data_IF_080279159363
#
_entry.id   IF_080279159363
#
_cell.length_a   1.000
_cell.length_b   1.000
_cell.length_c   1.000
_cell.angle_alpha   90.00
_cell.angle_beta   90.00
_cell.angle_gamma   90.00
#
_symmetry.space_group_name_H-M   'P 1'
#
loop_
_entity.id
_entity.type
_entity.pdbx_description
1 polymer ?
#
# COMPACT_ATOMS: atom_id res chain seq x y z
N UNK A 1 7.23 27.22 -12.89
CA UNK A 1 6.94 26.09 -13.21
C UNK A 1 6.35 25.46 -13.81
N UNK A 2 6.18 24.19 -14.35
CA UNK A 2 5.32 23.44 -14.81
C UNK A 2 4.74 22.21 -13.96
N UNK A 3 3.94 21.70 -13.76
CA UNK A 3 3.21 20.63 -13.27
C UNK A 3 3.49 19.09 -14.27
N UNK A 4 4.32 18.21 -13.69
CA UNK A 4 4.60 16.61 -14.10
C UNK A 4 3.26 15.94 -14.66
N UNK A 5 3.86 15.18 -15.51
CA UNK A 5 2.28 14.35 -16.08
C UNK A 5 2.98 13.21 -15.58
N UNK A 6 2.26 12.60 -14.63
CA UNK A 6 2.66 11.07 -14.16
C UNK A 6 2.69 9.86 -14.89
N UNK A 7 1.92 10.20 -15.75
CA UNK A 7 2.00 9.06 -16.80
C UNK A 7 3.18 9.20 -17.83
N UNK A 8 4.09 10.21 -17.84
CA UNK A 8 5.25 10.12 -18.47
C UNK A 8 6.32 9.60 -17.96
N UNK A 9 6.08 9.63 -16.59
CA UNK A 9 7.21 9.01 -15.39
C UNK A 9 7.47 7.77 -15.40
N UNK A 10 8.88 7.15 -15.77
CA UNK A 10 9.74 6.11 -15.82
C UNK A 10 9.24 5.39 -14.21
N UNK A 11 9.47 3.96 -13.94
CA UNK A 11 8.89 3.42 -12.94
C UNK A 11 9.80 3.76 -11.49
N UNK A 12 10.90 4.50 -11.40
CA UNK A 12 11.65 4.63 -9.95
C UNK A 12 10.99 5.98 -10.05
N UNK A 13 10.84 6.95 -11.09
CA UNK A 13 10.42 8.76 -10.71
C UNK A 13 8.84 7.92 -10.27
N UNK A 14 7.77 7.55 -10.49
CA UNK A 14 6.62 6.70 -10.10
C UNK A 14 7.10 6.77 -8.49
N UNK A 15 7.98 5.66 -8.43
CA UNK A 15 7.96 5.54 -6.36
C UNK A 15 7.99 6.31 -5.95
N UNK A 16 8.89 7.50 -6.75
CA UNK A 16 9.28 8.50 -5.54
C UNK A 16 8.19 9.55 -5.50
N UNK A 17 7.80 9.52 -6.65
CA UNK A 17 6.75 10.97 -6.56
C UNK A 17 5.57 10.58 -5.79
N UNK A 18 4.96 9.08 -5.76
CA UNK A 18 4.52 8.37 -4.96
C UNK A 18 4.20 8.53 -3.06
N UNK A 19 6.34 8.23 -3.31
CA UNK A 19 6.20 8.31 -1.61
C UNK A 19 5.92 9.85 -0.89
N UNK A 20 6.57 10.83 -2.01
CA UNK A 20 6.42 12.13 -1.72
C UNK A 20 4.90 12.52 -1.48
N UNK A 21 4.09 12.04 -2.50
CA UNK A 21 2.12 12.42 -2.03
C UNK A 21 1.63 11.76 -0.82
N UNK A 22 2.26 10.30 -0.47
CA UNK A 22 1.63 9.70 0.49
C UNK A 22 1.95 10.43 1.85
N UNK A 23 3.52 10.17 1.52
CA UNK A 23 4.60 10.89 2.66
C UNK A 23 3.79 12.45 3.16
N UNK A 24 2.91 13.25 2.28
CA UNK A 24 2.21 14.88 2.69
C UNK A 24 1.17 14.60 2.88
N UNK A 25 0.18 12.83 2.60
CA UNK A 25 -1.19 12.59 3.19
C UNK A 25 -0.40 12.65 4.62
N UNK A 26 0.53 11.56 5.25
CA UNK A 26 1.09 11.16 6.65
C UNK A 26 1.53 12.06 7.60
N UNK A 27 1.76 13.11 6.96
CA UNK A 27 1.88 14.22 8.19
C UNK A 27 0.52 15.09 8.76
N UNK A 28 -0.37 14.92 7.62
CA UNK A 28 -2.03 15.08 8.21
C UNK A 28 -2.36 14.15 9.13
N UNK A 29 -1.40 13.01 9.33
CA UNK A 29 -2.04 12.23 10.14
C UNK A 29 -0.85 12.22 11.65
N UNK A 30 -0.26 13.34 11.46
CA UNK A 30 1.30 13.30 12.33
C UNK A 30 2.15 12.54 12.38
N UNK A 31 2.59 12.04 11.32
CA UNK A 31 3.59 11.03 10.72
C UNK A 31 4.81 11.47 10.26
N UNK A 32 6.02 12.01 10.47
CA UNK A 32 7.46 12.25 9.93
C UNK A 32 7.84 10.91 9.26
N UNK A 33 8.08 10.98 7.81
CA UNK A 33 8.02 9.92 7.16
C UNK A 33 9.49 9.55 7.00
N UNK A 34 10.89 8.32 6.52
CA UNK A 34 12.12 8.58 6.34
C UNK A 34 12.08 7.21 4.72
N UNK A 35 12.52 8.06 3.85
CA UNK A 35 12.63 7.12 2.83
C UNK A 35 13.88 6.05 3.18
N UNK A 36 13.49 4.78 2.57
CA UNK A 36 14.80 3.51 3.17
C UNK A 36 15.60 3.42 1.41
N UNK A 37 16.85 3.12 1.71
CA UNK A 37 17.40 3.19 0.28
C UNK A 37 17.89 1.41 -0.21
N UNK A 38 17.71 0.74 0.70
CA UNK A 38 17.28 -1.04 0.26
C UNK A 38 16.25 -1.82 1.08
N UNK A 39 16.00 -2.68 0.86
CA UNK A 39 14.89 -3.33 1.09
C UNK A 39 15.12 -3.81 2.15
N UNK A 40 15.17 -2.81 3.24
CA UNK A 40 14.69 -3.41 5.06
C UNK A 40 13.71 -4.12 5.21
N UNK A 41 13.26 -5.13 5.17
CA UNK A 41 13.03 -6.09 5.66
C UNK A 41 11.29 -5.70 4.50
N UNK A 42 11.50 -5.80 3.45
CA UNK A 42 10.94 -5.40 2.36
C UNK A 42 9.79 -4.43 2.54
N UNK A 43 10.61 -3.05 3.21
CA UNK A 43 9.56 -1.88 3.34
C UNK A 43 10.30 -1.00 2.45
N UNK A 44 9.77 0.61 2.00
CA UNK A 44 10.46 1.31 1.09
C UNK A 44 10.88 2.61 1.99
N UNK A 45 9.85 2.71 3.13
CA UNK A 45 9.59 3.90 4.22
C UNK A 45 9.34 3.20 4.73
N UNK A 46 9.68 3.69 6.43
CA UNK A 46 8.96 4.27 7.84
C UNK A 46 8.39 5.44 7.83
N UNK A 47 7.36 5.43 8.99
CA UNK A 47 6.37 6.14 8.96
C UNK A 47 6.45 6.34 10.84
N UNK A 48 7.33 7.47 11.72
CA UNK A 48 7.24 7.21 12.88
C UNK A 48 5.86 8.26 13.00
N UNK A 49 5.10 8.15 13.66
CA UNK A 49 3.71 8.90 14.45
C UNK A 49 4.60 10.26 15.73
N UNK A 50 4.08 11.31 15.86
CA UNK A 50 4.08 12.29 17.00
C UNK A 50 4.04 11.69 18.50
N UNK A 51 3.59 10.27 18.26
CA UNK A 51 3.10 9.74 19.97
C UNK A 51 4.19 8.85 20.57
N UNK A 52 5.88 8.70 19.06
CA UNK A 52 6.89 8.40 20.02
C UNK A 52 6.59 6.55 19.85
N UNK A 53 5.60 5.90 19.80
CA UNK A 53 4.72 4.81 19.94
C UNK A 53 4.71 3.80 18.98
N UNK A 54 3.90 4.66 17.72
CA UNK A 54 3.23 4.39 16.39
C UNK A 54 4.35 4.45 15.82
N UNK A 55 4.68 3.52 14.96
CA UNK A 55 5.86 3.22 13.98
C UNK A 55 5.11 1.82 12.98
N UNK A 56 5.31 2.69 11.39
CA UNK A 56 4.59 2.14 10.05
C UNK A 56 5.74 1.63 9.76
N UNK A 57 6.06 0.22 8.99
CA UNK A 57 7.06 -0.36 7.95
C UNK A 57 5.83 -0.31 6.73
N UNK A 58 5.97 0.44 5.65
CA UNK A 58 5.61 1.01 4.72
C UNK A 58 6.31 0.35 3.16
N UNK A 59 5.38 -0.65 2.75
CA UNK A 59 5.80 -0.58 1.23
C UNK A 59 4.83 0.22 0.46
N UNK A 60 4.82 0.84 -0.97
CA UNK A 60 4.44 1.30 -1.71
C UNK A 60 4.44 0.22 -2.86
N UNK A 61 3.06 0.23 -3.53
CA UNK A 61 2.51 -0.65 -4.49
C UNK A 61 1.62 0.71 -5.35
N UNK A 62 1.90 0.45 -6.43
CA UNK A 62 0.72 1.17 -7.83
C UNK A 62 -0.70 0.21 -7.79
N UNK A 63 -0.97 -0.68 -7.07
CA UNK A 63 -2.56 -1.06 -6.94
C UNK A 63 -2.91 -2.21 -5.68
N UNK A 64 -4.15 -2.32 -4.99
CA UNK A 64 -4.10 -3.15 -4.27
C UNK A 64 -3.57 -4.86 -4.26
N UNK A 65 -2.44 -5.03 -3.43
CA UNK A 65 -1.75 -6.04 -3.95
C UNK A 65 -1.09 -7.08 -2.53
N UNK A 66 -1.33 -8.16 -2.65
CA UNK A 66 -0.86 -9.44 -1.51
C UNK A 66 0.23 -9.99 -2.01
N UNK A 67 1.58 -10.61 -0.99
CA UNK A 67 2.71 -11.27 -1.54
C UNK A 67 2.77 -11.94 -0.20
N UNK A 68 3.19 -13.50 -0.67
CA UNK A 68 3.57 -14.26 0.34
C UNK A 68 4.62 -13.48 1.33
N UNK A 69 5.28 -13.27 0.53
CA UNK A 69 6.91 -12.23 0.83
C UNK A 69 6.42 -11.52 1.91
N UNK A 70 5.31 -10.59 2.10
CA UNK A 70 5.19 -9.45 2.83
C UNK A 70 4.46 -10.26 4.26
N UNK A 71 4.12 -11.28 4.57
CA UNK A 71 3.49 -12.08 5.44
C UNK A 71 4.39 -12.03 6.58
N UNK A 72 4.02 -12.13 7.72
CA UNK A 72 4.88 -11.82 9.18
C UNK A 72 5.49 -10.74 9.35
N UNK A 73 5.40 -9.81 8.69
CA UNK A 73 6.75 -9.02 8.90
C UNK A 73 6.14 -8.01 9.33
N UNK A 74 5.16 -7.79 9.52
CA UNK A 74 4.43 -6.58 10.03
C UNK A 74 4.59 -4.78 8.82
N UNK A 75 4.67 -5.37 7.91
CA UNK A 75 4.15 -4.47 6.74
C UNK A 75 2.81 -4.12 6.64
N UNK A 76 3.08 -2.55 6.52
CA UNK A 76 1.49 -1.96 5.72
C UNK A 76 1.48 -1.82 4.02
N UNK A 77 0.89 -1.31 3.53
CA UNK A 77 0.81 -1.52 2.05
C UNK A 77 0.18 -0.28 1.58
N UNK A 78 0.80 0.66 1.13
CA UNK A 78 0.55 2.03 0.39
C UNK A 78 0.27 2.19 -0.70
N UNK A 79 -0.91 2.52 -1.32
CA UNK A 79 -0.93 2.46 -3.17
C UNK A 79 -2.11 3.69 -3.13
N UNK A 80 -1.96 3.97 -4.42
CA UNK A 80 -3.06 5.08 -4.89
C UNK A 80 -4.24 4.50 -5.50
N UNK A 81 -5.26 5.20 -5.55
CA UNK A 81 -6.61 4.38 -6.60
C UNK A 81 -7.43 5.54 -6.68
N UNK A 82 -7.78 6.06 -7.89
CA UNK A 82 -8.93 6.90 -7.78
C UNK A 82 -8.88 8.56 -7.07
N UNK A 83 -7.95 8.47 -7.26
CA UNK A 83 -7.58 9.89 -6.39
C UNK A 83 -7.33 9.54 -5.13
N UNK A 84 -7.50 8.88 -4.68
CA UNK A 84 -7.45 8.60 -3.04
C UNK A 84 -5.99 7.97 -2.55
N UNK A 85 -5.37 7.41 -1.45
CA UNK A 85 -4.71 7.04 -0.54
C UNK A 85 -5.19 6.02 -0.05
N UNK A 86 -4.87 4.85 -0.38
CA UNK A 86 -5.30 3.66 0.88
C UNK A 86 -3.72 3.44 1.57
N UNK A 87 -4.03 2.54 2.81
CA UNK A 87 -3.12 2.24 3.44
C UNK A 87 -3.46 1.29 4.62
N UNK A 88 -2.90 -0.07 4.34
CA UNK A 88 -3.97 -1.14 5.51
C UNK A 88 -2.30 -2.27 5.70
N UNK A 89 -2.70 -2.72 7.21
CA UNK A 89 -2.09 -3.70 7.13
C UNK A 89 -2.16 -5.18 6.62
N UNK A 90 -0.93 -5.59 5.70
CA UNK A 90 -1.23 -6.54 4.68
C UNK A 90 -1.60 -8.30 5.41
N UNK A 91 -1.19 -8.44 6.43
CA UNK A 91 -1.62 -9.23 7.16
C UNK A 91 -2.68 -9.43 7.95
N UNK A 92 -3.56 -8.35 8.28
CA UNK A 92 -5.12 -8.25 8.32
C UNK A 92 -5.84 -8.40 7.34
N UNK A 93 -5.45 -7.69 6.76
CA UNK A 93 -6.29 -7.61 4.90
C UNK A 93 -6.28 -8.70 4.19
N UNK A 94 -4.82 -9.55 4.33
CA UNK A 94 -4.85 -10.91 3.27
C UNK A 94 -5.77 -11.71 4.32
N UNK A 95 -5.80 -11.64 5.41
CA UNK A 95 -6.79 -12.77 6.31
C UNK A 95 -8.33 -12.25 5.75
N UNK A 96 -9.01 -11.37 5.97
CA UNK A 96 -10.12 -11.29 5.50
C UNK A 96 -10.16 -11.48 4.08
N UNK A 97 -9.35 -11.17 3.24
CA UNK A 97 -9.43 -11.21 1.84
C UNK A 97 -9.37 -13.01 1.29
N UNK A 98 -8.79 -13.70 1.85
CA UNK A 98 -8.70 -14.75 1.68
C UNK A 98 -9.83 -15.76 2.40
N UNK A 99 -10.51 -15.47 3.22
CA UNK A 99 -11.61 -15.53 3.54
C UNK A 99 -12.74 -15.29 2.32
N UNK A 100 -13.28 -14.56 1.97
CA UNK A 100 -13.91 -13.25 1.58
C UNK A 100 -13.83 -13.91 0.13
N UNK A 101 -12.66 -13.97 -0.66
CA UNK A 101 -12.21 -14.40 -1.76
C UNK A 101 -12.08 -16.17 -2.24
N UNK A 102 -12.26 -16.46 -1.22
CA UNK A 102 -11.94 -17.80 -1.01
C UNK A 102 -12.04 -19.15 -2.59
N UNK A 103 -12.90 -18.21 -3.12
CA UNK A 103 -13.59 -19.22 -4.62
C UNK A 103 -12.63 -18.72 -5.58
N UNK A 104 -12.01 -17.29 -5.43
CA UNK A 104 -11.67 -16.27 -6.25
C UNK A 104 -9.67 -16.10 -6.45
N UNK A 105 -9.71 -15.83 -5.47
CA UNK A 105 -7.89 -15.19 -4.86
C UNK A 105 -7.11 -16.57 -4.49
N UNK A 106 -7.83 -16.78 -3.17
CA UNK A 106 -7.27 -18.06 -2.82
C UNK A 106 -6.77 -19.48 -3.28
N UNK A 107 -7.61 -19.57 -5.04
CA UNK A 107 -7.27 -20.79 -5.39
C UNK A 107 -6.71 -20.43 -6.39
N UNK A 108 -6.27 -19.42 -7.25
CA UNK A 108 -5.74 -18.85 -8.37
C UNK A 108 -4.34 -19.60 -8.53
N UNK A 109 -3.71 -19.38 -9.69
CA UNK A 109 -2.34 -19.70 -10.06
C UNK A 109 -1.56 -18.72 -9.41
N UNK A 110 -1.74 -17.53 -9.72
CA UNK A 110 -1.09 -16.17 -9.08
C UNK A 110 -0.91 -16.29 -7.79
N UNK A 111 -2.28 -16.68 -6.76
CA UNK A 111 -1.87 -16.65 -5.68
C UNK A 111 -1.09 -18.13 -5.18
N UNK A 112 -1.42 -19.56 -5.47
CA UNK A 112 -1.27 -20.74 -5.28
C UNK A 112 0.05 -20.81 -5.49
N UNK A 113 0.79 -20.81 -6.75
CA UNK A 113 2.05 -20.54 -7.41
C UNK A 113 2.94 -19.46 -6.98
N UNK A 114 2.59 -18.42 -7.70
CA UNK A 114 3.62 -17.56 -7.28
C UNK A 114 3.39 -16.50 -6.47
N UNK A 115 2.64 -16.56 -5.38
CA UNK A 115 2.37 -15.89 -3.97
C UNK A 115 2.37 -14.67 -4.34
N UNK A 116 1.29 -13.96 -5.30
CA UNK A 116 1.41 -12.50 -5.46
C UNK A 116 -0.29 -12.53 -6.36
N UNK A 117 -1.17 -11.20 -6.05
CA UNK A 117 -2.26 -11.12 -6.47
C UNK A 117 -2.77 -9.86 -6.02
N UNK A 118 -2.51 -9.23 -7.59
CA UNK A 118 -3.09 -7.63 -7.63
C UNK A 118 -4.58 -7.49 -8.04
N UNK A 119 -5.22 -6.74 -7.76
CA UNK A 119 -6.26 -6.00 -8.64
C UNK A 119 -5.75 -4.61 -9.56
N UNK A 120 -6.38 -5.26 -10.83
CA UNK A 120 -6.29 -3.82 -11.78
C UNK A 120 -7.36 -2.31 -11.64
N UNK A 121 -8.34 -3.06 -10.93
CA UNK A 121 -9.55 -2.30 -10.60
C UNK A 121 -10.19 -3.08 -9.58
N UNK A 122 -10.49 -1.70 -8.73
CA UNK A 122 -11.41 -2.17 -7.49
C UNK A 122 -13.21 -2.07 -7.32
N UNK A 123 -13.92 -3.26 -7.57
CA UNK A 123 -15.58 -3.24 -7.48
C UNK A 123 -15.70 -2.30 -6.47
N UNK A 124 -16.98 -2.31 -6.46
CA UNK A 124 -17.77 -1.61 -5.14
C UNK A 124 -17.51 -2.37 -3.52
N UNK A 125 -17.67 -3.47 -3.83
CA UNK A 125 -17.05 -4.91 -2.79
C UNK A 125 -16.08 -4.11 -2.09
N UNK A 126 -15.35 -4.22 -3.26
CA UNK A 126 -13.56 -4.38 -2.79
C UNK A 126 -13.24 -2.88 -1.94
N UNK A 127 -13.96 -1.81 -2.82
CA UNK A 127 -13.90 -0.38 -2.27
C UNK A 127 -14.39 -0.16 -0.60
N UNK A 128 -15.73 -0.97 -0.14
CA UNK A 128 -16.40 -0.75 1.30
C UNK A 128 -15.30 -1.60 2.25
N UNK A 129 -14.96 -2.45 1.58
CA UNK A 129 -13.84 -3.64 3.03
C UNK A 129 -12.55 -2.44 2.87
N UNK A 130 -12.50 -1.94 1.86
CA UNK A 130 -11.12 -0.87 2.08
C UNK A 130 -11.44 0.52 2.77
N UNK A 131 -12.78 0.89 3.12
CA UNK A 131 -12.92 2.25 3.18
C UNK A 131 -12.52 2.70 4.86
N UNK A 132 -11.83 1.72 5.16
CA UNK A 132 -11.61 2.05 6.88
C UNK A 132 -10.02 2.50 6.55
N UNK A 133 -9.14 1.81 5.47
CA UNK A 133 -8.00 1.94 5.40
C UNK A 133 -7.69 2.92 4.21
N UNK A 134 -8.72 3.99 4.15
CA UNK A 134 -8.87 5.33 2.90
C UNK A 134 -8.04 6.09 3.61
N UNK A 135 -6.90 7.15 3.35
CA UNK A 135 -6.18 7.65 3.82
C UNK A 135 -7.07 9.30 3.05
N UNK A 136 -7.30 10.30 3.92
CA UNK A 136 -8.40 11.68 3.49
C UNK A 136 -7.35 12.87 3.42
N UNK A 137 -7.55 13.48 2.18
CA UNK A 137 -6.99 14.17 2.02
C UNK A 137 -7.66 16.08 2.31
N UNK A 138 -7.33 16.30 3.38
CA UNK A 138 -8.00 17.90 3.94
C UNK A 138 -7.83 18.61 2.77
#
# INVERSE_FOLDING_TARGET
>A
MKKINYASLNPRQKETYNFQKVSAILADYGFATIKLNDDWNGADFIAQHIDGETYLKVQLKGRLTFNKKYQKKGLHIAFPYDGDWYLYDHDELLNTFLGEYENQMAVSKSWIEKGDYNWGSLSEKIKKELESSKLDFK
#
